data_IF_298890496264
#
_entry.id   IF_298890496264
#
_cell.length_a   1.000
_cell.length_b   1.000
_cell.length_c   1.000
_cell.angle_alpha   90.00
_cell.angle_beta   90.00
_cell.angle_gamma   90.00
#
_symmetry.space_group_name_H-M   'P 1'
#
loop_
_entity.id
_entity.type
_entity.pdbx_description
1 polymer ?
#
# COMPACT_ATOMS: atom_id res chain seq x y z
N UNK A 1 55.98 11.34 38.31
CA UNK A 1 55.52 12.44 37.87
C UNK A 1 54.25 12.32 37.17
N UNK A 2 52.52 12.83 37.52
CA UNK A 2 51.08 12.65 37.49
C UNK A 2 50.84 13.41 37.10
N UNK A 3 50.14 13.74 36.19
CA UNK A 3 49.75 15.45 35.91
C UNK A 3 48.42 15.40 37.30
N UNK A 4 48.30 16.82 37.81
CA UNK A 4 47.38 17.09 38.27
C UNK A 4 45.83 17.00 38.22
N UNK A 5 45.10 16.46 38.89
CA UNK A 5 43.61 16.01 38.84
C UNK A 5 42.80 17.26 38.86
N UNK A 6 42.22 17.64 37.86
CA UNK A 6 41.45 19.19 37.61
C UNK A 6 40.03 18.37 37.96
N UNK A 7 39.46 19.63 38.88
CA UNK A 7 38.00 19.53 39.38
C UNK A 7 37.12 19.61 38.77
N UNK A 8 36.00 18.87 37.93
CA UNK A 8 35.17 19.42 36.93
C UNK A 8 34.24 19.57 37.96
N UNK A 9 34.02 21.12 37.66
CA UNK A 9 32.83 21.93 38.05
C UNK A 9 31.64 21.54 37.89
N UNK A 10 30.71 20.62 38.41
CA UNK A 10 29.32 20.17 38.05
C UNK A 10 28.17 21.64 38.03
N UNK A 11 28.51 21.80 36.20
CA UNK A 11 27.06 22.70 35.94
C UNK A 11 26.15 21.95 36.71
N UNK A 12 25.07 22.78 37.22
CA UNK A 12 23.49 22.58 38.07
C UNK A 12 22.45 22.33 37.07
N UNK A 13 22.21 20.72 37.01
CA UNK A 13 21.45 20.30 36.41
C UNK A 13 20.31 20.64 36.09
N UNK A 14 19.74 21.49 36.99
CA UNK A 14 18.14 22.82 37.05
C UNK A 14 18.19 23.36 36.38
N UNK A 15 19.18 24.13 35.30
CA UNK A 15 19.27 25.00 34.51
C UNK A 15 18.73 24.16 33.34
N UNK A 16 19.10 23.03 32.74
CA UNK A 16 18.80 22.58 31.63
C UNK A 16 16.93 22.19 31.59
N UNK A 17 16.62 21.49 33.03
CA UNK A 17 15.42 21.25 33.36
C UNK A 17 14.68 22.43 33.09
N UNK A 18 14.71 23.16 33.61
CA UNK A 18 13.96 24.50 33.46
C UNK A 18 13.75 24.89 32.26
N UNK A 19 14.86 25.24 31.57
CA UNK A 19 14.76 24.86 29.82
C UNK A 19 13.96 24.18 28.92
N UNK A 20 14.06 22.66 29.89
CA UNK A 20 12.68 21.96 29.13
C UNK A 20 11.43 21.95 29.52
N UNK A 21 11.27 22.07 30.67
CA UNK A 21 9.59 22.85 31.10
C UNK A 21 8.95 24.02 30.34
N UNK A 22 9.82 25.13 30.15
CA UNK A 22 9.61 26.31 29.17
C UNK A 22 9.27 25.55 27.46
N UNK A 23 9.66 24.45 27.39
CA UNK A 23 9.49 23.95 25.73
C UNK A 23 8.17 23.61 26.14
N UNK A 24 7.46 23.38 26.51
CA UNK A 24 5.69 22.47 26.37
C UNK A 24 4.92 23.78 26.54
N UNK A 25 5.12 24.70 25.72
CA UNK A 25 4.10 25.27 24.86
C UNK A 25 3.44 24.36 23.91
N UNK A 26 2.98 23.26 24.16
CA UNK A 26 2.45 22.19 23.42
C UNK A 26 0.75 22.26 23.07
N UNK A 27 0.20 23.24 22.67
CA UNK A 27 -0.97 23.56 22.65
C UNK A 27 -1.21 23.36 21.68
N UNK A 28 -1.96 22.36 20.43
CA UNK A 28 -1.75 22.10 19.05
C UNK A 28 -3.01 23.39 18.53
N UNK A 29 -3.46 23.56 17.45
CA UNK A 29 -3.89 24.20 16.26
C UNK A 29 -4.90 24.79 17.39
N UNK A 30 -4.97 26.07 17.84
CA UNK A 30 -6.30 26.82 17.96
C UNK A 30 -7.51 26.99 17.90
N UNK A 31 -8.23 25.91 19.07
CA UNK A 31 -9.57 26.05 18.39
C UNK A 31 -10.08 27.20 17.30
N UNK A 32 -11.06 26.48 16.29
CA UNK A 32 -11.46 27.90 15.57
C UNK A 32 -12.71 28.45 16.32
N UNK A 33 -12.69 30.16 15.72
CA UNK A 33 -13.69 31.02 16.48
C UNK A 33 -15.16 30.30 17.05
N UNK A 34 -15.23 29.68 15.86
CA UNK A 34 -17.02 29.41 15.82
C UNK A 34 -17.27 28.34 17.18
N UNK A 35 -16.06 27.70 17.16
CA UNK A 35 -16.32 26.38 18.37
C UNK A 35 -15.66 26.84 19.69
N UNK A 36 -14.67 27.98 19.61
CA UNK A 36 -14.01 27.89 21.25
C UNK A 36 -15.04 28.50 21.89
N UNK A 37 -16.86 29.18 22.03
CA UNK A 37 -17.36 29.43 22.63
C UNK A 37 -18.68 28.53 23.22
N UNK A 38 -17.91 27.05 22.42
CA UNK A 38 -19.09 25.57 22.68
C UNK A 38 -18.86 24.86 23.90
N UNK A 39 -19.42 24.04 24.72
CA UNK A 39 -18.95 23.39 25.57
C UNK A 39 -18.58 21.90 24.93
N UNK A 40 -17.56 21.17 25.49
CA UNK A 40 -16.62 20.13 24.81
C UNK A 40 -17.52 19.08 23.97
N UNK A 41 -18.44 18.65 24.82
CA UNK A 41 -19.79 17.77 24.79
C UNK A 41 -20.33 18.26 23.11
N UNK A 42 -20.55 19.70 23.43
CA UNK A 42 -21.56 20.30 22.04
C UNK A 42 -20.37 20.11 20.92
N UNK A 43 -19.03 20.16 20.69
CA UNK A 43 -17.98 20.16 20.10
C UNK A 43 -17.71 18.51 19.98
N UNK A 44 -17.89 17.67 20.42
CA UNK A 44 -17.69 16.13 20.13
C UNK A 44 -19.16 15.81 19.19
N UNK A 45 -20.06 16.75 19.57
CA UNK A 45 -21.49 16.20 18.95
C UNK A 45 -21.69 16.61 17.55
N UNK A 46 -21.25 17.91 17.13
CA UNK A 46 -21.27 18.46 15.93
C UNK A 46 -20.02 17.60 14.96
N UNK A 47 -19.01 17.09 15.74
CA UNK A 47 -17.70 16.15 15.47
C UNK A 47 -18.28 14.89 14.73
N UNK A 48 -19.15 13.90 15.53
CA UNK A 48 -19.73 13.05 14.91
C UNK A 48 -20.51 12.88 14.27
N UNK A 49 -21.05 14.19 13.64
CA UNK A 49 -22.43 14.40 12.99
C UNK A 49 -21.04 14.49 11.85
N UNK A 50 -20.49 15.37 11.50
CA UNK A 50 -19.65 15.84 10.58
C UNK A 50 -18.88 14.42 10.19
N UNK A 51 -18.49 13.78 10.76
CA UNK A 51 -17.84 12.53 10.80
C UNK A 51 -18.73 11.39 9.75
N UNK A 52 -19.44 11.25 10.26
CA UNK A 52 -20.87 10.16 10.21
C UNK A 52 -21.42 11.03 8.53
N UNK A 53 -21.46 12.48 8.27
CA UNK A 53 -22.09 12.83 6.77
C UNK A 53 -20.79 12.52 5.90
N UNK A 54 -19.41 13.06 6.41
CA UNK A 54 -18.23 12.92 5.51
C UNK A 54 -18.34 10.96 5.06
N UNK A 55 -18.48 9.96 6.21
CA UNK A 55 -18.19 8.76 5.81
C UNK A 55 -19.40 8.38 4.99
N UNK A 56 -21.26 9.15 4.93
CA UNK A 56 -21.91 8.33 4.22
C UNK A 56 -21.98 9.10 3.11
N UNK A 57 -21.30 10.29 2.60
CA UNK A 57 -21.11 10.59 1.19
C UNK A 57 -19.82 10.48 0.29
N UNK A 58 -18.65 10.40 1.25
CA UNK A 58 -17.19 9.79 0.38
C UNK A 58 -17.35 8.22 0.26
N UNK A 59 -17.89 7.56 1.49
CA UNK A 59 -16.73 6.24 1.55
C UNK A 59 -17.99 4.99 0.26
N UNK A 60 -19.21 5.50 0.16
CA UNK A 60 -20.22 4.64 -0.78
C UNK A 60 -19.38 5.05 -1.82
N UNK A 61 -19.09 6.10 -2.28
CA UNK A 61 -18.41 6.95 -3.41
C UNK A 61 -17.07 6.24 -3.98
N UNK A 62 -16.09 6.08 -2.99
CA UNK A 62 -14.86 5.82 -2.70
C UNK A 62 -15.06 4.38 -2.99
N UNK A 63 -15.84 3.71 -1.97
CA UNK A 63 -15.53 1.85 -2.40
C UNK A 63 -16.15 1.80 -3.83
N UNK A 64 -17.12 2.38 -4.17
CA UNK A 64 -18.00 2.12 -5.70
C UNK A 64 -16.69 2.35 -6.58
N UNK A 65 -15.95 3.45 -6.78
CA UNK A 65 -14.93 3.76 -7.49
C UNK A 65 -13.82 2.98 -7.33
N UNK A 66 -13.04 2.21 -6.43
CA UNK A 66 -12.52 1.40 -6.18
C UNK A 66 -12.56 0.28 -6.76
N UNK A 67 -13.96 -0.21 -6.46
CA UNK A 67 -14.60 -1.60 -7.12
C UNK A 67 -14.61 -0.91 -8.52
N UNK A 68 -15.05 -0.62 -9.01
CA UNK A 68 -15.16 -0.28 -10.63
C UNK A 68 -13.66 -0.11 -10.84
N UNK A 69 -12.54 1.02 -10.64
CA UNK A 69 -11.07 0.82 -11.26
C UNK A 69 -10.51 -0.67 -11.06
N UNK A 70 -10.83 -1.26 -10.24
CA UNK A 70 -10.55 -2.82 -9.42
C UNK A 70 -10.86 -3.83 -10.73
N UNK A 71 -12.02 -4.10 -10.99
CA UNK A 71 -13.02 -4.52 -11.79
C UNK A 71 -12.69 -4.44 -13.33
N UNK A 72 -12.32 -2.78 -13.64
CA UNK A 72 -11.29 -2.79 -15.05
C UNK A 72 -10.33 -3.20 -15.51
N UNK A 73 -9.46 -3.10 -14.31
CA UNK A 73 -7.89 -3.85 -14.59
C UNK A 73 -8.12 -4.93 -14.26
N UNK A 74 -8.69 -5.83 -14.34
CA UNK A 74 -8.82 -7.37 -14.31
C UNK A 74 -9.70 -7.93 -15.80
N UNK A 75 -10.88 -7.15 -15.92
CA UNK A 75 -11.53 -7.51 -16.71
C UNK A 75 -11.00 -7.28 -18.24
N UNK A 76 -9.85 -6.68 -18.42
CA UNK A 76 -9.06 -6.28 -19.49
C UNK A 76 -8.38 -7.44 -19.50
N UNK A 77 -7.75 -8.00 -18.95
CA UNK A 77 -6.51 -9.14 -18.93
C UNK A 77 -7.65 -10.48 -18.80
N UNK A 78 -9.08 -10.83 -18.27
CA UNK A 78 -10.14 -11.65 -19.28
C UNK A 78 -10.62 -11.18 -20.07
N UNK A 79 -10.96 -10.34 -20.42
CA UNK A 79 -11.86 -10.60 -21.94
C UNK A 79 -10.23 -10.56 -22.56
N UNK A 80 -8.71 -10.47 -23.06
CA UNK A 80 -8.08 -10.71 -24.25
C UNK A 80 -8.64 -12.74 -23.73
N UNK A 81 -8.26 -13.11 -22.31
CA UNK A 81 -8.77 -14.39 -22.52
C UNK A 81 -9.59 -15.60 -23.11
N UNK A 82 -10.79 -14.51 -22.82
CA UNK A 82 -12.18 -14.72 -23.75
C UNK A 82 -12.39 -14.51 -25.40
N UNK A 83 -11.14 -14.70 -25.30
CA UNK A 83 -11.00 -14.16 -27.30
C UNK A 83 -11.40 -12.82 -27.56
N UNK A 84 -11.54 -11.95 -26.66
CA UNK A 84 -11.51 -10.57 -27.47
C UNK A 84 -11.12 -9.83 -28.68
N UNK A 85 -9.62 -10.02 -28.23
CA UNK A 85 -8.68 -9.55 -29.58
C UNK A 85 -8.57 -10.43 -30.94
N UNK A 86 -9.12 -11.80 -30.82
CA UNK A 86 -9.21 -12.42 -31.82
C UNK A 86 -10.95 -11.93 -32.51
N UNK A 87 -11.70 -11.53 -31.80
CA UNK A 87 -13.12 -11.68 -32.46
C UNK A 87 -13.18 -10.55 -32.66
N UNK A 88 -12.07 -9.61 -32.39
CA UNK A 88 -12.39 -7.99 -33.14
C UNK A 88 -11.20 -7.55 -34.16
N UNK A 89 -10.43 -8.26 -34.68
CA UNK A 89 -9.59 -9.10 -35.41
C UNK A 89 -7.90 -7.88 -34.93
N UNK A 90 -8.00 -7.74 -33.67
CA UNK A 90 -7.18 -7.00 -33.22
C UNK A 90 -5.35 -7.04 -33.53
N UNK A 91 -5.00 -6.22 -33.97
CA UNK A 91 -3.51 -6.42 -33.70
C UNK A 91 -3.28 -6.39 -32.01
N UNK A 92 -1.98 -7.34 -31.51
CA UNK A 92 -1.47 -7.08 -30.14
C UNK A 92 -1.20 -5.65 -29.82
N UNK A 93 -0.96 -5.16 -30.79
CA UNK A 93 -0.46 -3.43 -30.34
C UNK A 93 -1.53 -2.78 -30.33
N UNK A 94 -2.63 -2.92 -31.37
CA UNK A 94 -3.78 -2.14 -31.59
C UNK A 94 -4.80 -2.29 -30.00
N UNK A 95 -4.75 -3.49 -29.34
CA UNK A 95 -4.74 -4.03 -28.17
C UNK A 95 -4.62 -3.10 -26.92
N UNK A 96 -3.15 -3.17 -27.05
CA UNK A 96 -2.68 -2.85 -25.53
C UNK A 96 -2.60 -1.07 -26.41
N UNK A 97 -3.04 -0.74 -27.34
CA UNK A 97 -3.00 1.09 -27.53
C UNK A 97 -3.92 1.51 -26.82
N UNK A 98 -5.42 0.52 -27.26
CA UNK A 98 -6.66 0.72 -26.29
C UNK A 98 -6.77 0.96 -24.79
N UNK A 99 -5.89 -0.07 -24.55
CA UNK A 99 -6.01 -0.04 -22.76
C UNK A 99 -5.21 0.70 -22.56
N UNK A 100 -4.13 1.60 -23.26
CA UNK A 100 -3.48 2.65 -22.90
C UNK A 100 -4.12 4.12 -23.16
N UNK A 101 -5.17 4.15 -23.65
CA UNK A 101 -5.86 5.74 -24.13
C UNK A 101 -6.65 5.69 -22.48
N UNK A 102 -7.01 4.40 -21.95
CA UNK A 102 -8.11 4.49 -20.61
C UNK A 102 -7.13 5.15 -19.58
N UNK A 103 -6.24 4.30 -19.79
CA UNK A 103 -5.29 4.88 -18.49
C UNK A 103 -4.35 6.48 -18.57
N UNK A 104 -4.68 6.75 -19.82
CA UNK A 104 -4.33 8.62 -20.02
C UNK A 104 -5.70 9.18 -19.71
N UNK A 105 -7.11 8.87 -19.45
CA UNK A 105 -7.76 9.53 -19.03
C UNK A 105 -8.09 9.72 -17.48
N UNK A 106 -7.72 8.04 -17.20
CA UNK A 106 -7.91 7.76 -15.66
C UNK A 106 -6.29 8.44 -15.10
N UNK A 107 -5.45 9.18 -15.50
CA UNK A 107 -4.35 9.38 -14.88
C UNK A 107 -5.19 11.30 -14.59
N UNK A 108 -5.70 11.81 -15.51
CA UNK A 108 -5.75 13.04 -15.45
C UNK A 108 -6.59 13.36 -14.13
N UNK A 109 -7.54 12.29 -14.23
CA UNK A 109 -8.92 12.81 -13.42
C UNK A 109 -8.25 12.07 -12.27
N UNK A 110 -6.93 11.85 -11.68
CA UNK A 110 -6.57 11.85 -10.14
C UNK A 110 -6.29 12.86 -9.57
N UNK A 111 -6.22 13.54 -10.37
CA UNK A 111 -5.33 15.31 -10.00
C UNK A 111 -6.20 16.40 -9.50
N UNK A 112 -7.78 16.07 -9.48
CA UNK A 112 -8.69 16.68 -8.58
C UNK A 112 -9.36 16.18 -7.18
N UNK A 113 -7.96 17.22 -6.18
CA UNK A 113 -8.22 17.17 -4.67
C UNK A 113 -9.88 17.65 -4.34
N UNK A 114 -10.52 17.14 -3.43
CA UNK A 114 -11.88 17.12 -2.69
C UNK A 114 -11.28 18.28 -1.81
N UNK A 115 -10.88 18.91 -1.21
CA UNK A 115 -10.27 20.13 -0.04
C UNK A 115 -11.82 19.92 0.37
N UNK A 116 -11.59 20.46 1.86
CA UNK A 116 -12.72 20.30 2.92
C UNK A 116 -13.46 21.94 2.12
N UNK A 117 -12.42 23.31 1.77
CA UNK A 117 -12.57 24.49 1.70
C UNK A 117 -13.33 24.57 0.33
N UNK A 118 -13.30 23.26 -0.83
CA UNK A 118 -13.53 23.40 -2.39
C UNK A 118 -15.26 22.71 -1.88
N UNK A 119 -15.62 22.25 -1.16
CA UNK A 119 -17.14 21.50 -1.17
C UNK A 119 -18.03 22.23 -0.61
N UNK A 120 -19.03 22.37 -1.21
CA UNK A 120 -20.23 22.78 -1.32
C UNK A 120 -21.29 22.51 0.40
N UNK A 121 -21.01 21.52 0.21
CA UNK A 121 -22.30 20.30 1.00
C UNK A 121 -21.81 20.33 2.58
N UNK A 122 -20.69 20.86 3.18
CA UNK A 122 -20.50 20.88 4.76
C UNK A 122 -20.95 22.54 5.45
N UNK A 123 -21.58 22.43 6.52
CA UNK A 123 -21.78 23.76 7.13
C UNK A 123 -20.68 24.35 7.08
N UNK A 124 -20.44 25.79 7.50
CA UNK A 124 -19.42 26.63 8.05
C UNK A 124 -18.42 25.47 9.82
N UNK A 125 -19.44 25.50 9.91
CA UNK A 125 -18.98 25.22 11.38
C UNK A 125 -18.26 23.34 11.31
N UNK A 126 -18.94 22.93 10.59
CA UNK A 126 -18.40 21.57 10.17
C UNK A 126 -17.21 21.53 9.44
N UNK A 127 -16.56 22.68 8.63
CA UNK A 127 -16.10 23.27 7.77
C UNK A 127 -14.57 23.33 8.53
N UNK A 128 -15.24 24.48 8.97
CA UNK A 128 -13.61 24.91 10.09
C UNK A 128 -13.01 23.74 11.11
N UNK A 129 -14.18 22.99 11.65
CA UNK A 129 -13.80 21.99 12.30
C UNK A 129 -13.04 21.01 11.57
N UNK A 130 -13.10 19.92 10.33
CA UNK A 130 -12.41 19.54 9.33
C UNK A 130 -11.17 20.27 9.05
N UNK A 131 -11.03 21.21 8.77
CA UNK A 131 -10.11 22.14 8.55
C UNK A 131 -9.04 22.09 9.67
N UNK A 132 -9.50 22.16 10.85
CA UNK A 132 -8.98 22.56 12.21
C UNK A 132 -8.38 20.70 12.64
N UNK A 133 -9.00 19.90 11.99
CA UNK A 133 -8.80 18.59 11.67
C UNK A 133 -7.75 18.08 11.22
N UNK A 134 -8.18 18.49 9.79
CA UNK A 134 -7.08 18.69 8.81
C UNK A 134 -5.91 18.92 9.39
N UNK A 135 -5.59 20.06 9.78
CA UNK A 135 -4.60 20.86 10.50
C UNK A 135 -3.86 20.30 11.72
N UNK A 136 -4.84 19.10 12.76
CA UNK A 136 -4.54 18.41 13.62
C UNK A 136 -4.04 17.04 13.49
N UNK A 137 -4.30 16.24 12.54
CA UNK A 137 -4.01 15.06 11.61
C UNK A 137 -2.50 15.43 11.25
N UNK A 138 -2.62 16.80 10.48
CA UNK A 138 -1.12 17.39 10.26
C UNK A 138 -0.84 17.43 11.60
N UNK A 139 -1.67 17.92 12.65
CA UNK A 139 -0.89 18.61 13.59
C UNK A 139 0.37 17.36 14.44
N UNK A 140 0.93 18.35 15.17
CA UNK A 140 2.15 18.13 16.55
C UNK A 140 3.54 17.43 15.94
N UNK A 141 3.67 16.70 14.82
CA UNK A 141 4.96 16.36 14.24
C UNK A 141 5.61 16.98 13.24
N UNK A 142 4.71 17.71 12.15
CA UNK A 142 5.46 18.44 10.88
C UNK A 142 5.81 20.36 11.42
N UNK A 143 5.26 20.65 12.00
CA UNK A 143 5.37 21.92 12.64
C UNK A 143 6.27 22.89 12.79
N UNK A 144 6.99 21.75 13.38
CA UNK A 144 8.44 22.22 14.02
C UNK A 144 9.87 22.58 12.75
N UNK A 145 9.07 22.42 11.61
CA UNK A 145 10.12 22.36 10.34
C UNK A 145 9.57 22.47 9.10
N UNK A 146 8.05 23.17 9.30
CA UNK A 146 7.67 23.85 8.08
C UNK A 146 7.51 24.68 7.04
N UNK A 147 8.71 25.64 7.24
CA UNK A 147 8.67 26.56 6.75
C UNK A 147 10.24 26.70 5.21
N UNK A 148 10.89 25.49 5.97
CA UNK A 148 12.02 26.03 4.70
C UNK A 148 12.64 24.13 4.66
N UNK A 149 12.23 22.98 5.32
CA UNK A 149 12.78 22.13 4.52
C UNK A 149 12.12 21.53 3.28
N UNK A 150 13.11 21.83 1.81
CA UNK A 150 12.58 21.87 0.46
C UNK A 150 12.14 20.31 0.35
N UNK A 151 11.60 19.52 -0.34
CA UNK A 151 10.87 18.61 -0.49
C UNK A 151 12.81 17.84 -1.08
N UNK A 152 13.10 18.34 -1.67
CA UNK A 152 14.72 17.74 -2.28
C UNK A 152 15.85 17.71 -1.28
N UNK A 153 15.28 18.22 -0.35
CA UNK A 153 15.88 17.33 1.11
C UNK A 153 15.55 15.83 1.67
N UNK A 154 13.63 16.58 1.66
CA UNK A 154 13.35 15.36 2.49
C UNK A 154 13.68 14.25 1.48
N UNK A 155 13.59 14.34 0.21
CA UNK A 155 14.19 12.80 -0.60
C UNK A 155 15.60 12.61 -0.50
N UNK A 156 16.26 13.35 -0.38
CA UNK A 156 17.85 13.15 -0.18
C UNK A 156 18.04 12.39 1.09
N UNK A 157 17.22 13.00 2.73
CA UNK A 157 17.75 11.82 3.67
C UNK A 157 16.54 10.66 3.19
N UNK A 158 15.51 10.58 2.48
CA UNK A 158 15.29 9.46 1.92
C UNK A 158 16.40 7.85 1.44
N UNK A 159 17.07 8.79 0.36
CA UNK A 159 18.03 8.11 -0.56
C UNK A 159 19.47 7.90 0.03
N UNK A 160 19.30 8.05 1.48
CA UNK A 160 20.75 8.00 2.71
C UNK A 160 20.17 6.88 4.03
N UNK A 161 18.88 6.77 3.77
CA UNK A 161 18.61 6.33 5.05
C UNK A 161 18.38 4.22 4.50
N UNK A 162 19.31 3.57 4.96
CA UNK A 162 19.20 2.05 4.82
C UNK A 162 18.34 1.48 4.70
N UNK A 163 17.22 1.94 6.15
CA UNK A 163 16.13 0.93 5.95
C UNK A 163 14.98 1.23 4.95
N UNK A 164 14.95 2.51 4.18
CA UNK A 164 14.36 2.21 3.14
C UNK A 164 15.08 1.22 2.06
N UNK A 165 15.74 1.20 1.81
CA UNK A 165 16.58 -0.15 1.02
C UNK A 165 15.78 -1.25 1.66
N UNK A 166 16.48 -1.61 2.55
CA UNK A 166 15.96 -2.83 2.92
C UNK A 166 14.18 -2.99 3.22
N UNK A 167 13.55 -2.41 3.47
CA UNK A 167 11.81 -2.57 3.17
C UNK A 167 11.64 -2.82 2.01
N UNK A 168 12.27 -1.74 1.13
CA UNK A 168 12.40 -1.69 -0.87
C UNK A 168 13.00 -3.30 -1.18
N UNK A 169 14.16 -3.71 -0.62
CA UNK A 169 14.51 -4.78 -0.95
C UNK A 169 13.30 -6.26 -0.80
N UNK A 170 12.47 -5.93 0.63
CA UNK A 170 11.14 -6.73 1.32
C UNK A 170 10.23 -6.90 0.21
N UNK A 171 10.13 -5.75 -0.03
CA UNK A 171 8.62 -5.07 -0.92
C UNK A 171 9.27 -5.96 -2.43
N UNK A 172 9.96 -5.67 -2.81
CA UNK A 172 10.44 -6.11 -4.37
C UNK A 172 10.30 -7.33 -4.32
N UNK A 173 10.60 -8.33 -3.48
CA UNK A 173 10.80 -9.80 -3.08
C UNK A 173 9.10 -10.12 -2.99
N UNK A 174 8.40 -9.58 -1.94
CA UNK A 174 6.90 -9.52 -2.14
C UNK A 174 6.04 -9.56 -3.36
N UNK A 175 6.75 -8.40 -4.08
CA UNK A 175 5.54 -7.76 -5.25
C UNK A 175 6.27 -8.89 -6.05
N UNK A 176 7.49 -9.45 -6.46
CA UNK A 176 7.96 -10.55 -7.25
C UNK A 176 6.94 -12.05 -7.21
N UNK A 177 6.68 -12.39 -6.05
CA UNK A 177 5.65 -13.36 -5.28
C UNK A 177 4.10 -12.97 -6.50
N UNK A 178 3.77 -12.05 -5.60
CA UNK A 178 2.48 -10.69 -5.83
C UNK A 178 2.17 -11.20 -7.76
N UNK A 179 3.49 -11.25 -8.29
CA UNK A 179 3.14 -11.42 -9.66
C UNK A 179 2.35 -12.20 -10.45
N UNK A 180 2.22 -13.40 -10.01
CA UNK A 180 1.87 -14.62 -10.25
C UNK A 180 -0.12 -14.30 -10.54
N UNK A 181 -0.65 -13.09 -9.98
CA UNK A 181 -1.44 -12.27 -9.73
C UNK A 181 -2.32 -11.95 -11.37
N UNK A 182 -1.40 -11.33 -12.19
CA UNK A 182 -1.59 -11.04 -13.16
C UNK A 182 -2.10 -12.00 -14.12
N UNK A 183 -1.21 -13.39 -14.34
CA UNK A 183 -1.58 -14.05 -15.05
C UNK A 183 -2.39 -15.49 -13.82
N UNK A 184 -3.26 -14.72 -13.11
CA UNK A 184 -3.68 -15.73 -11.86
C UNK A 184 -5.03 -17.08 -12.55
N UNK A 185 -5.63 -16.48 -13.47
CA UNK A 185 -7.06 -16.73 -14.22
C UNK A 185 -6.39 -17.74 -15.16
N UNK A 186 -5.16 -17.82 -15.89
CA UNK A 186 -4.26 -18.82 -16.71
C UNK A 186 -3.88 -19.91 -16.06
N UNK A 187 -3.20 -19.55 -15.01
CA UNK A 187 -2.76 -20.42 -14.07
C UNK A 187 -3.64 -21.62 -13.46
N UNK A 188 -5.08 -20.55 -13.00
CA UNK A 188 -6.11 -21.78 -12.82
C UNK A 188 -6.50 -22.30 -14.21
N UNK A 189 -6.54 -21.80 -15.43
CA UNK A 189 -6.63 -22.45 -16.32
C UNK A 189 -6.25 -24.01 -16.57
N UNK A 190 -5.39 -24.11 -16.41
CA UNK A 190 -3.98 -24.68 -16.24
C UNK A 190 -4.31 -26.69 -15.57
N UNK A 191 -5.82 -26.47 -14.73
CA UNK A 191 -6.20 -27.52 -14.02
C UNK A 191 -7.25 -28.08 -14.72
N UNK A 192 -7.79 -27.47 -16.25
CA UNK A 192 -8.32 -28.33 -17.02
C UNK A 192 -10.17 -27.86 -16.72
N UNK A 193 -10.51 -27.12 -16.05
CA UNK A 193 -11.83 -26.25 -16.08
C UNK A 193 -12.02 -25.44 -17.23
N UNK A 194 -13.28 -25.55 -17.64
CA UNK A 194 -13.93 -24.61 -18.50
C UNK A 194 -13.90 -22.86 -18.29
N UNK A 195 -13.69 -22.22 -19.25
CA UNK A 195 -13.32 -21.00 -18.77
C UNK A 195 -14.28 -20.51 -17.98
N UNK A 196 -15.61 -20.18 -17.98
CA UNK A 196 -16.63 -19.73 -16.68
C UNK A 196 -15.94 -20.35 -15.71
N UNK A 197 -15.90 -21.46 -15.05
CA UNK A 197 -15.33 -21.98 -13.63
C UNK A 197 -14.22 -21.78 -13.84
N UNK A 198 -13.08 -21.86 -14.39
CA UNK A 198 -11.72 -21.41 -13.59
C UNK A 198 -11.96 -19.91 -13.34
N UNK A 199 -12.91 -18.82 -13.81
CA UNK A 199 -12.97 -17.77 -13.67
C UNK A 199 -13.43 -17.51 -12.07
N UNK A 200 -14.38 -18.57 -11.73
CA UNK A 200 -15.15 -18.60 -10.42
C UNK A 200 -14.12 -19.05 -9.37
N UNK A 201 -13.10 -20.31 -9.82
CA UNK A 201 -12.20 -20.89 -8.86
C UNK A 201 -11.20 -19.62 -8.33
N UNK A 202 -11.18 -18.44 -9.46
CA UNK A 202 -9.91 -17.29 -8.44
C UNK A 202 -10.86 -16.50 -7.52
N UNK A 203 -12.12 -16.56 -7.45
CA UNK A 203 -12.10 -15.81 -6.52
C UNK A 203 -12.65 -16.36 -4.84
N UNK A 204 -12.18 -17.41 -4.48
CA UNK A 204 -11.88 -18.15 -3.00
C UNK A 204 -10.52 -17.65 -2.35
N UNK A 205 -9.73 -17.87 -3.38
CA UNK A 205 -8.07 -17.21 -3.02
C UNK A 205 -8.38 -15.47 -2.33
N UNK A 206 -9.23 -14.64 -3.26
CA UNK A 206 -9.20 -13.01 -2.85
C UNK A 206 -9.96 -13.50 -1.36
N UNK A 207 -11.13 -13.56 -1.04
CA UNK A 207 -12.10 -13.50 -0.52
C UNK A 207 -10.91 -13.98 1.16
N UNK A 208 -10.54 -15.26 0.96
CA UNK A 208 -9.26 -15.95 1.99
C UNK A 208 -7.95 -14.90 2.57
N UNK A 209 -8.01 -14.14 1.20
CA UNK A 209 -6.97 -13.16 1.26
C UNK A 209 -7.44 -11.83 2.00
N UNK A 210 -8.46 -11.48 2.01
CA UNK A 210 -9.41 -10.17 2.96
C UNK A 210 -9.37 -10.75 4.38
N UNK A 211 -9.52 -12.23 4.61
CA UNK A 211 -9.52 -12.62 5.85
C UNK A 211 -8.21 -12.76 6.57
N UNK A 212 -7.50 -13.45 6.04
CA UNK A 212 -6.16 -13.18 6.33
C UNK A 212 -5.49 -11.87 6.82
N UNK A 213 -5.49 -11.06 5.30
CA UNK A 213 -4.88 -9.59 5.78
C UNK A 213 -5.80 -8.67 7.27
N UNK A 214 -7.00 -8.79 6.99
CA UNK A 214 -7.65 -8.76 8.79
C UNK A 214 -7.25 -8.90 9.67
N UNK A 215 -6.73 -10.30 9.70
CA UNK A 215 -6.96 -10.97 10.87
C UNK A 215 -5.09 -10.81 11.69
N UNK A 216 -4.32 -10.36 10.20
CA UNK A 216 -2.93 -10.42 10.59
C UNK A 216 -2.64 -9.22 11.14
N UNK A 217 -3.32 -7.73 10.29
CA UNK A 217 -3.04 -6.67 10.31
C UNK A 217 -3.78 -6.63 11.90
N UNK A 218 -4.98 -6.76 12.47
CA UNK A 218 -5.52 -7.17 13.62
C UNK A 218 -4.27 -7.47 14.62
N UNK A 219 -4.27 -8.91 14.48
CA UNK A 219 -3.04 -9.49 15.37
C UNK A 219 -2.04 -8.89 15.38
N UNK A 220 -1.03 -7.88 15.04
CA UNK A 220 0.12 -7.44 14.97
C UNK A 220 -0.31 -6.05 15.17
N UNK A 221 -1.14 -5.39 15.42
CA UNK A 221 -1.91 -4.20 16.28
C UNK A 221 -1.87 -4.49 17.52
N UNK A 222 -2.30 -5.60 17.72
CA UNK A 222 -2.63 -5.83 19.54
C UNK A 222 -1.28 -6.57 19.84
N UNK A 223 -0.49 -7.37 19.17
CA UNK A 223 0.82 -7.63 19.86
C UNK A 223 1.64 -6.40 19.80
N UNK A 224 1.63 -5.75 18.88
CA UNK A 224 2.88 -4.74 18.98
C UNK A 224 4.17 -4.97 18.15
N UNK A 225 3.87 -6.28 17.71
CA UNK A 225 5.17 -6.84 17.14
C UNK A 225 4.50 -7.29 15.09
N UNK A 226 5.43 -6.65 14.12
CA UNK A 226 5.26 -6.73 13.02
C UNK A 226 5.95 -7.88 12.23
N UNK A 227 7.82 -8.01 12.76
CA UNK A 227 7.97 -9.12 12.66
C UNK A 227 7.71 -10.39 11.78
N UNK A 228 6.84 -10.97 13.16
CA UNK A 228 6.37 -12.65 13.04
C UNK A 228 5.11 -12.73 12.22
N UNK A 229 4.26 -11.41 12.51
CA UNK A 229 3.29 -11.32 11.62
C UNK A 229 3.13 -10.42 9.61
N UNK A 230 4.82 -10.46 10.01
CA UNK A 230 5.22 -10.53 8.24
C UNK A 230 5.42 -11.56 7.76
N UNK A 231 6.21 -12.25 8.57
CA UNK A 231 6.89 -13.44 8.43
C UNK A 231 6.65 -15.09 8.00
N UNK A 232 5.28 -14.99 8.76
CA UNK A 232 4.77 -16.41 9.22
C UNK A 232 4.01 -16.25 7.82
N UNK A 233 3.15 -14.92 7.56
CA UNK A 233 2.53 -15.68 5.84
C UNK A 233 3.36 -15.77 4.95
N UNK A 234 4.68 -15.44 4.64
CA UNK A 234 5.83 -15.14 3.69
C UNK A 234 6.12 -17.03 3.89
N UNK A 235 6.67 -17.57 4.96
CA UNK A 235 6.32 -18.78 4.87
C UNK A 235 5.82 -20.05 4.60
N UNK A 236 4.21 -19.41 4.45
CA UNK A 236 2.93 -20.12 3.94
C UNK A 236 2.96 -19.84 2.71
N UNK A 237 3.70 -19.34 2.08
CA UNK A 237 3.05 -18.40 0.73
C UNK A 237 4.25 -19.11 0.10
N UNK A 238 5.71 -19.89 0.61
CA UNK A 238 7.07 -20.52 0.14
C UNK A 238 6.66 -21.99 0.03
N UNK A 239 5.71 -22.24 0.92
CA UNK A 239 5.19 -23.99 1.26
C UNK A 239 3.87 -23.81 0.13
N UNK A 240 3.25 -22.82 0.10
CA UNK A 240 2.16 -23.09 -1.32
C UNK A 240 2.64 -22.86 -2.81
N UNK A 241 3.97 -22.45 -2.73
CA UNK A 241 4.59 -21.94 -4.04
C UNK A 241 5.25 -23.34 -4.77
N UNK A 242 6.25 -24.04 -3.57
CA UNK A 242 6.62 -25.02 -4.05
C UNK A 242 5.54 -26.21 -3.95
N UNK A 243 4.58 -26.49 -3.23
CA UNK A 243 3.54 -27.28 -3.54
C UNK A 243 2.19 -27.19 -5.25
N UNK A 244 2.45 -25.89 -5.71
CA UNK A 244 2.15 -25.95 -6.74
C UNK A 244 3.36 -26.02 -7.92
N UNK A 245 4.33 -25.58 -7.70
CA UNK A 245 5.31 -26.79 -8.53
C UNK A 245 5.20 -27.90 -8.55
N UNK A 246 5.60 -28.76 -7.47
CA UNK A 246 5.48 -30.52 -7.18
C UNK A 246 4.84 -31.07 -7.77
N UNK A 247 3.46 -30.46 -7.86
CA UNK A 247 2.16 -31.21 -7.95
C UNK A 247 1.34 -31.19 -9.09
N UNK A 248 1.02 -31.93 -9.62
CA UNK A 248 0.29 -32.16 -10.94
C UNK A 248 -1.11 -32.83 -10.85
N UNK A 249 -1.39 -32.90 -9.97
CA UNK A 249 -2.94 -33.26 -8.97
C UNK A 249 -3.73 -31.97 -9.29
N UNK A 250 -4.55 -32.03 -9.33
CA UNK A 250 -5.67 -31.31 -9.46
C UNK A 250 -6.17 -30.49 -8.41
N UNK A 251 -6.52 -30.96 -7.27
CA UNK A 251 -6.84 -30.89 -5.93
C UNK A 251 -5.49 -29.78 -5.08
N UNK A 252 -4.22 -30.70 -4.60
CA UNK A 252 -3.44 -30.26 -4.10
C UNK A 252 -2.85 -29.09 -4.45
N UNK A 253 -3.20 -28.50 -6.31
CA UNK A 253 -2.38 -27.75 -6.98
C UNK A 253 -3.32 -26.45 -6.67
N UNK A 254 -4.62 -27.01 -6.30
CA UNK A 254 -5.49 -25.97 -6.05
C UNK A 254 -5.53 -24.86 -5.02
N UNK A 255 -5.58 -25.89 -3.83
CA UNK A 255 -5.32 -25.38 -2.63
C UNK A 255 -4.20 -24.76 -2.70
N UNK A 256 -2.93 -25.08 -3.17
CA UNK A 256 -2.26 -24.76 -3.01
C UNK A 256 -1.75 -22.53 -3.57
N UNK A 257 -2.56 -22.74 -4.79
CA UNK A 257 -3.18 -21.82 -5.47
C UNK A 257 -4.07 -20.62 -4.30
N UNK A 258 -5.12 -21.24 -3.81
CA UNK A 258 -5.69 -20.98 -2.68
C UNK A 258 -5.14 -20.10 -1.71
N UNK A 259 -3.75 -20.90 -1.35
CA UNK A 259 -2.89 -20.12 0.29
C UNK A 259 -2.18 -19.51 -0.33
N UNK A 260 -1.16 -19.90 -1.63
CA UNK A 260 -0.29 -18.14 -2.04
C UNK A 260 -0.74 -16.97 -1.70
N UNK A 261 -2.27 -16.93 -2.47
CA UNK A 261 -2.37 -15.38 -2.55
C UNK A 261 -2.56 -14.43 -0.90
N UNK A 262 -3.02 -15.10 0.21
CA UNK A 262 -3.30 -14.76 1.54
C UNK A 262 -1.98 -14.07 2.21
N UNK A 263 -0.68 -15.05 1.97
CA UNK A 263 0.17 -15.16 1.97
C UNK A 263 1.38 -13.88 2.08
N UNK A 264 1.31 -13.62 0.88
CA UNK A 264 1.78 -12.05 0.20
C UNK A 264 1.02 -11.12 0.33
N UNK A 265 -0.34 -10.78 0.20
CA UNK A 265 -0.63 -9.48 0.46
C UNK A 265 -1.07 -9.22 2.10
N UNK A 266 -1.08 -10.17 2.78
CA UNK A 266 -1.12 -9.83 4.10
C UNK A 266 -0.11 -9.11 4.38
N UNK A 267 1.13 -9.90 3.94
CA UNK A 267 2.64 -9.02 4.52
C UNK A 267 2.78 -7.99 3.49
N UNK A 268 2.32 -7.90 2.78
CA UNK A 268 2.50 -6.61 1.98
C UNK A 268 1.73 -5.11 2.74
N UNK A 269 0.97 -5.35 2.82
CA UNK A 269 -0.15 -4.30 3.88
C UNK A 269 0.35 -4.17 4.83
N UNK A 270 1.19 -5.08 5.48
CA UNK A 270 1.71 -4.77 7.13
C UNK A 270 3.04 -4.19 6.81
N UNK A 271 3.79 -4.35 5.94
CA UNK A 271 5.06 -3.59 5.81
C UNK A 271 4.61 -2.27 5.12
N UNK A 272 4.21 -1.81 4.44
CA UNK A 272 3.83 -0.35 4.55
C UNK A 272 3.29 0.67 5.53
N UNK A 273 2.30 -0.22 6.57
CA UNK A 273 1.92 0.09 7.60
C UNK A 273 3.55 -0.04 8.21
N UNK A 274 4.27 -0.57 8.35
CA UNK A 274 5.83 -1.27 8.59
C UNK A 274 6.62 0.05 8.51
N UNK A 275 7.15 0.55 7.39
CA UNK A 275 7.48 1.41 6.39
C UNK A 275 6.84 2.55 7.81
N UNK A 276 5.94 3.35 6.98
CA UNK A 276 5.40 4.35 7.81
C UNK A 276 5.49 4.89 9.48
N UNK A 277 5.67 3.94 10.23
CA UNK A 277 6.50 3.45 11.58
C UNK A 277 7.86 3.63 11.65
N UNK A 278 8.62 3.19 10.68
CA UNK A 278 9.65 3.08 11.03
C UNK A 278 10.75 4.13 10.47
N UNK A 279 9.64 4.87 9.62
CA UNK A 279 10.61 6.32 9.33
C UNK A 279 9.59 7.43 9.77
N UNK A 280 10.06 7.47 11.31
CA UNK A 280 8.83 8.19 11.75
C UNK A 280 8.82 9.83 11.38
N UNK A 281 9.67 10.48 10.98
CA UNK A 281 10.23 12.08 10.65
C UNK A 281 11.53 12.18 9.77
N UNK A 282 11.82 13.27 9.04
CA UNK A 282 10.47 14.27 9.15
C UNK A 282 9.61 13.60 8.04
N UNK A 283 8.34 14.17 7.91
CA UNK A 283 7.43 13.55 6.85
C UNK A 283 7.52 13.63 5.41
N UNK A 284 8.03 14.67 4.90
CA UNK A 284 9.66 15.10 3.74
C UNK A 284 9.87 13.89 3.52
N UNK A 285 10.36 13.13 4.12
CA UNK A 285 11.50 11.92 4.24
C UNK A 285 10.42 10.95 4.79
N UNK A 286 9.63 10.74 5.22
CA UNK A 286 8.66 9.43 4.90
C UNK A 286 7.58 9.89 4.06
N UNK A 287 7.35 10.23 3.42
CA UNK A 287 6.21 10.58 2.33
C UNK A 287 7.18 9.62 1.10
N UNK A 288 8.62 10.70 0.71
CA UNK A 288 9.05 10.37 -0.11
C UNK A 288 10.11 8.88 0.02
N UNK A 289 10.34 8.34 1.31
CA UNK A 289 10.52 7.28 0.74
C UNK A 289 9.45 6.09 1.13
N UNK A 290 8.46 6.52 0.73
CA UNK A 290 7.03 5.35 0.92
C UNK A 290 6.61 5.87 -0.43
N UNK A 291 6.70 6.02 -1.21
CA UNK A 291 6.86 6.61 -2.68
C UNK A 291 7.16 6.03 -3.37
N UNK A 292 9.31 5.86 -3.03
CA UNK A 292 10.30 4.98 -3.52
C UNK A 292 10.44 4.26 -3.11
N UNK A 293 9.79 3.28 -1.85
CA UNK A 293 9.64 1.91 -1.59
C UNK A 293 8.17 1.39 -2.44
N UNK A 294 7.08 2.32 -3.04
CA UNK A 294 6.29 2.03 -3.54
C UNK A 294 6.78 1.61 -5.03
N UNK A 295 7.57 2.47 -5.32
CA UNK A 295 8.42 2.83 -7.46
C UNK A 295 9.34 1.11 -7.10
N UNK A 296 10.00 1.38 -6.35
CA UNK A 296 10.70 -0.39 -6.26
C UNK A 296 9.89 -0.97 -6.59
N UNK A 297 8.79 -1.62 -5.51
CA UNK A 297 8.16 -2.64 -5.19
C UNK A 297 7.59 -2.87 -7.17
N UNK A 298 7.13 -1.79 -7.38
CA UNK A 298 5.92 -2.09 -9.19
C UNK A 298 6.91 -2.27 -9.84
N UNK A 299 8.36 -2.21 -9.54
CA UNK A 299 9.39 -2.40 -10.70
C UNK A 299 9.05 -4.14 -10.98
N UNK A 300 8.96 -4.76 -9.72
CA UNK A 300 8.42 -6.32 -10.07
C UNK A 300 8.09 -6.63 -11.10
N UNK A 301 6.72 -5.80 -11.44
CA UNK A 301 5.87 -6.39 -12.32
C UNK A 301 6.52 -6.55 -14.20
N UNK A 302 7.35 -5.43 -14.06
CA UNK A 302 7.80 -5.61 -15.41
C UNK A 302 8.96 -6.97 -15.38
N UNK A 303 9.84 -7.46 -14.62
CA UNK A 303 10.38 -8.80 -14.81
C UNK A 303 9.09 -9.99 -14.99
N UNK A 304 8.41 -9.90 -13.61
CA UNK A 304 6.37 -11.02 -13.96
C UNK A 304 6.57 -11.20 -14.92
N UNK A 305 5.98 -10.13 -15.95
CA UNK A 305 5.31 -10.60 -17.13
C UNK A 305 5.97 -11.63 -18.08
N UNK A 306 7.35 -11.39 -17.79
CA UNK A 306 7.91 -12.78 -18.73
C UNK A 306 8.24 -14.36 -17.37
N UNK A 307 7.43 -14.20 -16.67
CA UNK A 307 7.66 -15.54 -16.02
C UNK A 307 7.00 -16.28 -16.05
N UNK A 308 5.82 -16.49 -16.89
CA UNK A 308 5.08 -17.12 -17.24
C UNK A 308 4.87 -17.61 -18.57
N UNK A 309 6.26 -18.12 -19.71
CA UNK A 309 5.54 -17.89 -21.08
C UNK A 309 4.57 -19.38 -20.78
N UNK A 310 3.31 -19.20 -21.94
CA UNK A 310 2.80 -20.35 -22.28
C UNK A 310 3.11 -21.86 -22.64
N UNK A 311 4.39 -21.54 -23.56
CA UNK A 311 5.36 -22.91 -23.91
C UNK A 311 5.70 -23.49 -22.73
N UNK A 312 5.82 -23.35 -21.24
CA UNK A 312 6.40 -23.72 -20.21
C UNK A 312 5.37 -24.00 -19.27
N UNK A 313 3.46 -24.38 -19.54
CA UNK A 313 2.54 -24.50 -18.87
C UNK A 313 2.60 -26.07 -18.81
N UNK A 314 2.35 -26.90 -17.56
CA UNK A 314 1.56 -26.22 -16.47
C UNK A 314 2.61 -25.87 -15.50
N UNK A 315 3.70 -26.20 -15.34
CA UNK A 315 4.82 -26.21 -14.40
C UNK A 315 5.84 -24.39 -13.88
N UNK A 316 5.64 -24.15 -15.49
CA UNK A 316 6.63 -22.85 -15.46
C UNK A 316 7.63 -22.68 -14.59
N UNK A 317 8.74 -23.52 -14.62
CA UNK A 317 9.43 -24.21 -13.68
C UNK A 317 11.17 -23.43 -14.57
N UNK A 318 10.72 -22.38 -15.45
CA UNK A 318 11.87 -21.93 -15.93
C UNK A 318 11.81 -20.64 -16.69
N UNK A 319 12.52 -19.36 -15.73
CA UNK A 319 12.36 -18.14 -16.28
C UNK A 319 12.82 -17.98 -17.82
N UNK A 320 11.30 -17.19 -18.21
CA UNK A 320 11.61 -17.01 -19.87
C UNK A 320 12.43 -15.93 -20.03
N UNK A 321 12.94 -15.28 -19.38
CA UNK A 321 14.47 -14.36 -19.53
C UNK A 321 15.77 -15.06 -20.23
N UNK A 322 15.47 -16.47 -19.34
CA UNK A 322 17.01 -17.53 -19.84
C UNK A 322 16.04 -18.33 -21.05
N UNK A 323 14.78 -18.67 -21.22
CA UNK A 323 14.51 -19.49 -22.54
C UNK A 323 15.15 -18.94 -23.68
N UNK A 324 15.64 -19.47 -24.52
CA UNK A 324 15.97 -19.36 -25.92
C UNK A 324 15.38 -18.89 -26.55
N UNK A 325 15.46 -17.71 -27.07
CA UNK A 325 14.40 -16.75 -28.44
C UNK A 325 13.61 -17.22 -29.08
N UNK A 326 13.79 -18.62 -29.69
CA UNK A 326 12.72 -19.39 -30.32
C UNK A 326 11.55 -19.69 -29.14
N UNK A 327 11.53 -19.39 -28.74
CA UNK A 327 10.42 -20.05 -26.95
C UNK A 327 9.67 -18.53 -26.63
N UNK A 328 9.89 -17.47 -27.02
CA UNK A 328 9.39 -16.31 -26.69
C UNK A 328 7.80 -15.96 -27.64
N UNK A 329 7.39 -16.86 -28.31
CA UNK A 329 6.01 -16.36 -28.93
C UNK A 329 5.13 -17.85 -28.41
#
# INVERSE_FOLDING_TARGET
MAPPHESVQKEPLDADVEMIENAKDTSGPELPPLLQGLAEDEIKTVEKKMIRKVDWRMLPLIILMYILNYLDRNNIAAARLAGLEDDLHLTGSQYQTAVSILFVGYVLMQGLPNLPNTTSWLSEQERQLALWRLEQDIGEDDQAQSEDESLLRGFKLALTDVKVYVVALILICIASSASVLNFFPTVVETLGYGSTETLLLTAPPYILCMITAYLVSWSSDRAGERYFHVTAPLYVAIVAFILAASTTATTPRYIAMVLMIPGFWSSWSLVFAWTSSSIPRPASKRAAALAMVNAVANSANIFGSFMYPKSQAPRYGELGLLAPPALRE
#
